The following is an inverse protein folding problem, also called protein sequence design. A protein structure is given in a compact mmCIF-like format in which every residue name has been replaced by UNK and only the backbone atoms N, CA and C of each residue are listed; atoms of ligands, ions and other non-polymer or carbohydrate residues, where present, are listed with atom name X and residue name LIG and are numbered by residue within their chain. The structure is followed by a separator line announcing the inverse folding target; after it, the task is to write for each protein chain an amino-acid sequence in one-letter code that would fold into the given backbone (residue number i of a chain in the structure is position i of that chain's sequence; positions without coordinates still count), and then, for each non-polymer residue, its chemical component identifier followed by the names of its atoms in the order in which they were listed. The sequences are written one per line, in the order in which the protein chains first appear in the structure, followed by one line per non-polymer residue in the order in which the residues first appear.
data_IF_009429013007
#
_entry.id   IF_009429013007
#
_cell.length_a   1.000
_cell.length_b   1.000
_cell.length_c   1.000
_cell.angle_alpha   90.00
_cell.angle_beta   90.00
_cell.angle_gamma   90.00
#
_symmetry.space_group_name_H-M   'P 1'
#
loop_
_entity.id
_entity.type
_entity.pdbx_description
1 polymer ?
#
# COMPACT_ATOMS: atom_id res chain seq x y z
N UNK A 1 -2.27 15.62 -9.05
CA UNK A 1 -1.15 14.87 -9.18
C UNK A 1 -0.83 14.22 -10.27
N UNK A 2 0.56 14.30 -11.13
CA UNK A 2 0.69 13.02 -11.99
C UNK A 2 1.69 12.19 -11.22
N UNK A 3 0.65 11.07 -11.18
CA UNK A 3 1.36 9.64 -10.43
C UNK A 3 3.05 9.37 -11.48
N UNK A 4 3.71 9.51 -9.84
CA UNK A 4 5.19 9.28 -10.21
C UNK A 4 5.21 8.10 -10.88
N UNK A 5 5.88 7.42 -11.63
CA UNK A 5 6.42 6.01 -11.48
C UNK A 5 7.08 5.32 -10.81
N UNK A 6 7.79 5.75 -10.07
CA UNK A 6 7.92 5.28 -8.90
C UNK A 6 6.89 4.75 -7.91
N UNK A 7 6.12 5.37 -7.93
CA UNK A 7 5.06 5.18 -7.03
C UNK A 7 4.71 3.81 -7.54
N UNK A 8 4.00 3.90 -9.05
CA UNK A 8 3.73 2.73 -9.30
C UNK A 8 4.33 1.29 -9.33
N UNK A 9 5.59 1.80 -9.38
CA UNK A 9 6.69 0.42 -9.16
C UNK A 9 6.49 0.12 -7.68
N UNK A 10 6.25 1.05 -6.76
CA UNK A 10 6.09 0.19 -5.88
C UNK A 10 4.95 -0.66 -5.33
N UNK A 11 3.78 0.55 -5.48
CA UNK A 11 2.55 -0.27 -5.64
C UNK A 11 2.63 -2.00 -6.34
N UNK A 12 3.08 -2.01 -7.44
CA UNK A 12 3.23 -3.18 -7.91
C UNK A 12 4.10 -4.42 -6.92
N UNK A 13 5.63 -4.00 -6.00
CA UNK A 13 6.18 -4.70 -5.86
C UNK A 13 5.27 -5.44 -4.40
N UNK A 14 4.49 -3.77 -3.54
CA UNK A 14 3.83 -3.88 -2.35
C UNK A 14 3.05 -5.08 -2.58
N UNK A 15 2.23 -5.03 -3.96
CA UNK A 15 0.99 -6.01 -3.64
C UNK A 15 1.36 -7.39 -4.24
N UNK A 16 2.40 -7.60 -4.78
CA UNK A 16 3.32 -8.65 -5.00
C UNK A 16 3.53 -9.73 -3.40
N UNK A 17 4.08 -8.52 -3.02
CA UNK A 17 4.84 -8.84 -1.21
C UNK A 17 3.20 -9.25 -0.52
N UNK A 18 2.23 -8.71 -0.06
CA UNK A 18 1.45 -9.05 0.60
C UNK A 18 0.86 -10.19 -0.26
N UNK A 19 0.52 -10.49 -1.53
CA UNK A 19 0.21 -11.89 -2.22
C UNK A 19 0.79 -12.97 -1.31
N UNK A 20 2.33 -13.08 -1.38
CA UNK A 20 2.79 -14.15 -0.73
C UNK A 20 2.88 -14.03 0.82
N UNK A 21 3.14 -12.55 1.45
CA UNK A 21 2.87 -12.55 3.03
C UNK A 21 1.72 -11.62 3.42
N UNK A 22 0.26 -12.40 3.40
CA UNK A 22 -0.80 -11.65 4.03
C UNK A 22 -0.82 -11.14 5.28
N UNK A 23 0.05 -12.04 5.91
CA UNK A 23 -0.13 -11.13 7.22
C UNK A 23 1.17 -10.68 7.60
N UNK A 24 1.41 -9.45 6.53
CA UNK A 24 2.66 -9.15 6.57
C UNK A 24 1.96 -7.65 7.00
N UNK A 25 2.66 -6.77 7.93
CA UNK A 25 1.95 -5.47 8.64
C UNK A 25 3.48 -4.64 8.77
N UNK A 26 3.59 -3.66 8.76
CA UNK A 26 4.71 -2.75 9.53
C UNK A 26 4.25 -1.35 8.66
N UNK A 27 5.14 -0.34 9.26
CA UNK A 27 5.29 0.76 8.98
C UNK A 27 5.81 1.29 7.64
N UNK A 28 5.01 2.69 7.38
CA UNK A 28 5.78 3.20 5.56
C UNK A 28 7.37 2.98 5.61
N UNK A 29 7.98 3.93 6.87
CA UNK A 29 9.57 3.40 7.16
C UNK A 29 10.13 2.06 6.92
N UNK A 30 9.34 1.09 7.72
CA UNK A 30 10.03 -0.74 7.55
C UNK A 30 9.64 -1.21 6.24
N UNK A 31 8.67 -0.63 5.78
CA UNK A 31 8.18 -1.05 3.97
C UNK A 31 9.15 -0.45 3.61
N UNK A 32 9.79 1.14 3.71
CA UNK A 32 10.90 1.51 2.40
C UNK A 32 12.12 0.72 2.59
N UNK A 33 12.48 -0.06 4.20
CA UNK A 33 13.79 -0.21 4.46
C UNK A 33 14.03 -1.91 4.25
N UNK A 34 12.86 -2.74 4.61
CA UNK A 34 12.85 -4.08 4.61
C UNK A 34 12.43 -4.54 3.36
N UNK A 35 11.36 -4.52 3.09
CA UNK A 35 10.28 -5.25 1.63
C UNK A 35 10.48 -4.58 0.29
N UNK A 36 11.23 -3.30 0.64
CA UNK A 36 11.29 -2.53 -1.19
C UNK A 36 13.06 -2.96 -1.48
N UNK A 37 13.59 -4.40 -1.82
CA UNK A 37 14.85 -4.04 -2.34
C UNK A 37 15.12 -3.32 -3.11
N UNK A 38 15.22 -2.14 -4.05
CA UNK A 38 15.34 -1.59 -5.21
C UNK A 38 17.22 -0.85 -4.67
N UNK A 39 17.95 -1.78 -5.56
CA UNK A 39 19.67 -1.30 -5.50
C UNK A 39 19.30 -0.17 -6.61
N UNK A 40 20.02 0.69 -6.61
CA UNK A 40 21.27 0.75 -5.40
C UNK A 40 20.78 2.16 -4.87
N UNK A 41 19.34 2.60 -4.64
CA UNK A 41 19.07 3.32 -3.80
C UNK A 41 17.55 3.15 -2.50
N UNK A 42 17.94 3.81 -1.84
CA UNK A 42 16.68 3.21 -1.01
C UNK A 42 15.88 4.35 -0.71
N UNK A 43 14.75 3.48 -1.43
CA UNK A 43 13.30 4.63 -1.55
C UNK A 43 12.63 5.35 -0.18
N UNK A 44 12.84 6.30 -0.75
CA UNK A 44 12.60 7.83 0.73
C UNK A 44 10.56 7.15 1.59
N UNK A 45 10.76 7.31 2.34
CA UNK A 45 9.74 6.93 3.17
C UNK A 45 8.25 7.80 2.11
N UNK A 46 8.08 9.17 1.82
CA UNK A 46 7.42 9.75 1.18
C UNK A 46 6.82 9.49 -0.07
N UNK A 47 7.34 8.35 -1.17
CA UNK A 47 6.90 7.76 -2.02
C UNK A 47 6.19 6.23 -1.78
N UNK A 48 7.05 5.51 -0.57
CA UNK A 48 5.93 4.39 0.09
C UNK A 48 4.85 5.03 0.48
N UNK A 49 4.95 6.82 1.17
CA UNK A 49 3.54 6.28 1.91
C UNK A 49 2.52 7.05 0.82
N UNK A 50 2.88 7.69 -0.16
CA UNK A 50 2.11 8.18 -1.42
C UNK A 50 1.06 6.87 -1.95
N UNK A 51 2.48 5.64 -2.44
CA UNK A 51 1.96 4.16 -2.86
C UNK A 51 0.45 3.27 -2.23
N UNK A 52 0.90 3.76 -0.88
CA UNK A 52 0.07 3.09 0.53
C UNK A 52 -1.31 3.97 0.22
N UNK A 53 -1.35 5.41 0.54
CA UNK A 53 -2.18 6.27 0.12
C UNK A 53 -3.54 6.04 -1.01
N UNK A 54 -2.41 5.94 -1.65
CA UNK A 54 -2.89 5.41 -3.20
C UNK A 54 -3.54 4.08 -2.99
N UNK A 55 -3.23 3.16 -2.35
CA UNK A 55 -3.66 1.46 -2.38
C UNK A 55 -4.71 1.30 -1.09
N UNK A 56 -4.75 2.46 -0.36
CA UNK A 56 -5.88 2.59 0.53
C UNK A 56 -7.09 3.58 0.17
N UNK A 57 -7.00 4.15 -0.92
CA UNK A 57 -7.68 4.86 -1.58
C UNK A 57 -8.24 3.85 -2.51
N UNK A 58 -7.89 2.37 -3.28
CA UNK A 58 -8.20 1.83 -3.81
C UNK A 58 -9.01 0.47 -3.04
N UNK A 59 -8.86 0.82 -1.58
CA UNK A 59 -9.37 -0.47 -0.89
C UNK A 59 -9.16 -1.71 -0.39
N UNK A 60 -7.78 -2.05 -0.85
CA UNK A 60 -6.51 -2.90 -1.11
C UNK A 60 -5.72 -2.66 0.44
N UNK A 61 -5.14 -1.53 1.12
CA UNK A 61 -4.47 -1.50 2.43
C UNK A 61 -5.45 -1.06 3.31
N UNK A 62 -5.39 -1.60 4.51
CA UNK A 62 -5.80 -0.60 5.48
C UNK A 62 -4.91 0.11 6.51
N UNK A 63 -4.71 1.63 6.24
CA UNK A 63 -3.81 2.00 7.66
C UNK A 63 -4.39 2.07 9.25
N UNK A 64 -3.46 1.23 10.13
CA UNK A 64 -3.92 1.45 11.51
C UNK A 64 -2.91 2.41 12.30
N UNK A 65 -3.80 2.83 13.52
CA UNK A 65 -2.98 3.89 14.14
C UNK A 65 -2.56 2.97 15.16
N UNK A 66 -1.40 2.78 15.72
CA UNK A 66 -0.91 2.31 17.04
C UNK A 66 -1.22 3.15 18.10
N UNK A 67 -1.32 2.63 19.26
CA UNK A 67 -1.44 3.58 20.33
C UNK A 67 -0.12 4.33 21.15
N UNK A 68 1.26 4.10 19.70
CA UNK A 68 2.30 4.92 19.75
C UNK A 68 2.60 5.91 19.00
N UNK A 69 0.91 5.91 18.36
CA UNK A 69 1.33 7.24 17.56
C UNK A 69 1.68 6.93 16.12
N UNK A 70 2.10 6.02 15.46
CA UNK A 70 3.28 5.20 14.34
C UNK A 70 1.25 5.12 13.75
N UNK A 71 1.70 4.55 12.14
CA UNK A 71 0.75 4.34 11.32
C UNK A 71 1.28 3.28 11.05
N UNK A 72 0.66 1.75 11.16
CA UNK A 72 0.92 0.52 10.62
C UNK A 72 0.18 0.86 9.10
N UNK A 73 0.23 -0.33 8.24
CA UNK A 73 -0.30 -0.94 7.04
C UNK A 73 -0.20 -1.93 6.99
N UNK A 74 -1.20 -2.44 6.47
CA UNK A 74 -1.78 -4.13 6.36
C UNK A 74 -2.54 -4.41 5.30
N UNK A 75 -2.79 -5.32 4.49
CA UNK A 75 -4.15 -5.62 3.39
C UNK A 75 -5.48 -5.60 4.36
N UNK A 76 -6.46 -5.15 3.52
CA UNK A 76 -7.67 -4.81 4.98
C UNK A 76 -8.53 -6.16 4.55
N UNK A 77 -7.88 -7.39 3.64
CA UNK A 77 -8.96 -8.36 3.97
C UNK A 77 -8.21 -9.97 3.68
N UNK A 78 -8.54 -10.86 3.65
CA UNK A 78 -7.92 -11.99 3.60
C UNK A 78 -8.90 -12.62 2.38
N UNK A 79 -9.57 -12.03 1.79
CA UNK A 79 -10.52 -12.58 0.79
C UNK A 79 -10.43 -12.81 -0.79
N UNK A 80 -10.96 -13.75 -1.31
CA UNK A 80 -10.30 -13.94 -3.10
C UNK A 80 -10.00 -13.09 -3.67
N UNK A 81 -11.39 -12.17 -3.26
CA UNK A 81 -11.76 -10.91 -4.21
C UNK A 81 -10.40 -9.85 -3.79
N UNK A 82 -9.60 -9.89 -2.27
CA UNK A 82 -8.86 -8.72 -2.29
C UNK A 82 -7.32 -9.51 -3.25
N UNK A 83 -7.51 -10.47 -3.26
CA UNK A 83 -6.32 -11.35 -3.70
C UNK A 83 -6.23 -11.02 -4.96
N UNK A 84 -7.38 -11.66 -6.11
CA UNK A 84 -7.49 -11.00 -7.55
C UNK A 84 -7.19 -9.42 -7.49
N UNK A 85 -7.61 -8.74 -7.04
CA UNK A 85 -6.83 -7.13 -6.99
C UNK A 85 -5.78 -7.07 -6.75
N UNK A 86 -4.70 -7.17 -5.75
CA UNK A 86 -3.54 -7.41 -5.44
C UNK A 86 -2.78 -7.74 -6.91
N UNK A 87 -3.25 -8.96 -7.18
CA UNK A 87 -2.51 -9.57 -8.56
C UNK A 87 -3.02 -9.06 -9.58
N UNK A 88 -4.19 -7.59 -10.14
CA UNK A 88 -4.30 -7.20 -11.11
C UNK A 88 -3.38 -5.85 -10.87
N UNK A 89 -3.24 -5.39 -9.55
CA UNK A 89 -2.45 -4.29 -9.26
C UNK A 89 -0.67 -4.37 -9.11
N UNK A 90 -0.39 -5.71 -9.13
CA UNK A 90 1.05 -6.88 -9.20
C UNK A 90 1.10 -6.51 -10.89
N UNK A 91 0.34 -6.56 -11.84
CA UNK A 91 0.43 -6.64 -13.06
C UNK A 91 0.71 -5.14 -13.74
N UNK A 92 -0.91 -4.94 -13.76
CA UNK A 92 -0.81 -3.68 -14.32
C UNK A 92 -1.39 -2.15 -13.21
N UNK A 93 -0.85 -1.91 -12.03
CA UNK A 93 -1.33 -1.04 -10.75
C UNK A 93 -2.29 0.01 -11.86
N UNK A 94 -1.92 0.68 -13.11
CA UNK A 94 -2.86 1.76 -13.63
C UNK A 94 -3.62 1.09 -14.27
N UNK A 95 -4.27 0.05 -14.40
CA UNK A 95 -5.55 -0.60 -15.04
C UNK A 95 -6.53 -0.16 -13.69
N UNK A 96 -5.76 -0.31 -12.42
CA UNK A 96 -6.74 -0.25 -11.12
C UNK A 96 -7.55 1.02 -10.73
N UNK A 97 -6.80 1.94 -11.37
CA UNK A 97 -6.79 3.27 -10.83
C UNK A 97 -8.09 3.72 -10.57
N UNK A 98 -7.75 4.51 -8.69
CA UNK A 98 -9.40 4.94 -8.05
C UNK A 98 -9.65 5.61 -9.39
N UNK A 99 -11.38 5.96 -9.43
CA UNK A 99 -12.02 6.77 -10.02
C UNK A 99 -12.54 7.62 -9.07
N UNK A 100 -11.84 8.12 -8.17
CA UNK A 100 -12.28 9.00 -7.17
C UNK A 100 -11.38 9.43 -5.56
N UNK A 101 -11.60 10.79 -5.53
CA UNK A 101 -10.78 11.14 -4.10
C UNK A 101 -10.55 10.26 -3.36
N UNK A 102 -9.36 10.68 -2.17
CA UNK A 102 -9.33 9.84 -1.29
C UNK A 102 -10.11 10.78 -0.16
N UNK A 103 -11.21 10.20 -0.14
CA UNK A 103 -12.01 10.55 1.15
C UNK A 103 -11.50 9.29 2.16
N UNK A 104 -10.34 9.79 3.13
CA UNK A 104 -10.19 9.10 4.49
C UNK A 104 -11.10 9.11 5.68
N UNK A 105 -12.02 8.41 5.60
CA UNK A 105 -12.83 8.87 6.50
C UNK A 105 -12.30 8.20 7.98
N UNK A 106 -12.87 9.15 9.05
CA UNK A 106 -12.06 8.95 10.13
C UNK A 106 -12.48 7.72 10.98
N UNK A 107 -11.78 6.48 11.43
CA UNK A 107 -11.98 5.98 12.23
C UNK A 107 -13.26 6.38 13.36
N UNK A 108 -14.33 5.99 13.13
CA UNK A 108 -15.28 5.66 14.42
C UNK A 108 -14.96 4.92 15.76
N UNK A 109 -14.80 6.15 16.54
CA UNK A 109 -14.74 5.18 18.20
C UNK A 109 -15.68 5.17 18.26
N UNK A 110 -16.57 3.44 18.66
CA UNK A 110 -16.77 3.65 19.89
C UNK A 110 -17.45 1.73 20.16
#
# INVERSE_FOLDING_TARGET
MPIDPDVMTIVSHLSRYWRQHPDACDTSEGIARWWIDVDPQPVPATLVEGALGWMSACGVVEALHAADGRVRYRRASADDALDAKLDALADDPQSVMPSGSPTQGPPQVH
#
